data_IF_200168759174
#
_entry.id   IF_200168759174
#
_cell.length_a   1.000
_cell.length_b   1.000
_cell.length_c   1.000
_cell.angle_alpha   90.00
_cell.angle_beta   90.00
_cell.angle_gamma   90.00
#
_symmetry.space_group_name_H-M   'P 1'
#
loop_
_entity.id
_entity.type
_entity.pdbx_description
1 polymer ?
#
# COMPACT_ATOMS: atom_id res chain seq x y z
N UNK A 1 -20.35 -47.56 -40.31
CA UNK A 1 -21.22 -46.44 -40.55
C UNK A 1 -20.30 -45.10 -40.71
N UNK A 2 -19.85 -44.47 -41.99
CA UNK A 2 -19.37 -43.44 -42.05
C UNK A 2 -20.38 -42.28 -42.27
N UNK A 3 -20.20 -41.14 -41.44
CA UNK A 3 -20.95 -40.04 -41.68
C UNK A 3 -19.89 -38.56 -42.42
N UNK A 4 -20.15 -38.94 -43.68
CA UNK A 4 -19.52 -37.75 -44.46
C UNK A 4 -20.73 -36.65 -44.52
N UNK A 5 -20.59 -35.18 -44.60
CA UNK A 5 -21.85 -34.15 -44.73
C UNK A 5 -20.92 -32.96 -45.07
N UNK A 6 -21.05 -32.91 -46.24
CA UNK A 6 -20.48 -31.40 -47.56
C UNK A 6 -20.89 -30.63 -47.04
N UNK A 7 -20.19 -29.49 -47.43
CA UNK A 7 -20.66 -28.25 -46.93
C UNK A 7 -21.75 -27.22 -47.28
N UNK A 8 -22.25 -26.12 -46.98
CA UNK A 8 -23.51 -25.37 -47.81
C UNK A 8 -22.88 -24.28 -48.06
N UNK A 9 -22.90 -24.25 -49.16
CA UNK A 9 -22.73 -23.02 -50.56
C UNK A 9 -24.00 -21.86 -50.31
N UNK A 10 -23.25 -20.60 -50.03
CA UNK A 10 -23.85 -19.17 -49.97
C UNK A 10 -24.62 -19.05 -51.51
N UNK A 11 -25.96 -18.00 -51.49
CA UNK A 11 -26.52 -17.55 -52.29
C UNK A 11 -25.85 -16.33 -52.57
N UNK A 12 -25.37 -15.86 -53.48
CA UNK A 12 -24.99 -14.17 -53.86
C UNK A 12 -26.31 -13.83 -54.23
N UNK A 13 -26.33 -12.41 -53.69
CA UNK A 13 -27.41 -11.57 -53.80
C UNK A 13 -26.62 -10.03 -54.42
N UNK A 14 -27.22 -9.78 -55.83
CA UNK A 14 -26.40 -8.66 -56.12
C UNK A 14 -26.38 -7.14 -55.49
N UNK A 15 -25.98 -6.41 -56.24
CA UNK A 15 -25.40 -4.91 -56.03
C UNK A 15 -26.33 -4.47 -55.75
N UNK A 16 -25.94 -3.21 -54.73
CA UNK A 16 -26.31 -2.19 -54.16
C UNK A 16 -25.79 -0.77 -54.31
N UNK A 17 -25.52 0.34 -55.32
CA UNK A 17 -24.81 1.31 -55.02
C UNK A 17 -25.40 1.99 -53.98
N UNK A 18 -24.66 2.18 -52.69
CA UNK A 18 -25.09 3.04 -51.88
C UNK A 18 -23.78 4.03 -51.81
N UNK A 19 -23.90 5.07 -51.40
CA UNK A 19 -22.85 6.46 -51.38
C UNK A 19 -22.23 6.63 -49.82
N UNK A 20 -20.97 6.49 -49.78
CA UNK A 20 -20.37 6.55 -48.87
C UNK A 20 -20.37 7.91 -47.90
N UNK A 21 -20.49 8.15 -46.77
CA UNK A 21 -20.90 9.22 -46.18
C UNK A 21 -19.79 9.90 -45.97
N UNK A 22 -19.44 11.23 -46.36
CA UNK A 22 -18.47 12.06 -46.31
C UNK A 22 -17.61 12.38 -44.88
N UNK A 23 -16.19 12.48 -44.69
CA UNK A 23 -15.74 12.94 -43.20
C UNK A 23 -15.92 14.37 -42.84
N UNK A 24 -16.69 14.62 -41.72
CA UNK A 24 -17.25 15.95 -41.55
C UNK A 24 -15.55 16.20 -41.07
N UNK A 25 -16.09 18.18 -40.78
CA UNK A 25 -14.56 18.52 -40.23
C UNK A 25 -13.80 18.37 -39.00
N UNK A 26 -12.73 18.42 -39.26
CA UNK A 26 -12.17 18.04 -37.59
C UNK A 26 -12.88 18.88 -36.98
N UNK A 27 -13.29 19.11 -35.50
CA UNK A 27 -12.91 20.00 -34.45
C UNK A 27 -11.94 20.22 -33.94
N UNK A 28 -12.11 21.47 -33.55
CA UNK A 28 -10.45 21.69 -32.63
C UNK A 28 -10.49 20.78 -31.54
N UNK A 29 -8.91 20.93 -31.19
CA UNK A 29 -8.38 20.12 -30.28
C UNK A 29 -8.69 19.91 -28.83
N UNK A 30 -9.42 19.26 -28.26
CA UNK A 30 -9.44 19.68 -26.46
C UNK A 30 -8.68 19.46 -26.04
N UNK A 31 -8.44 20.88 -25.48
CA UNK A 31 -7.78 21.24 -24.47
C UNK A 31 -7.28 20.46 -23.33
N UNK A 32 -6.43 19.47 -23.37
CA UNK A 32 -6.14 18.64 -22.22
C UNK A 32 -6.48 19.44 -20.64
N UNK A 33 -7.36 19.48 -19.63
CA UNK A 33 -7.19 19.91 -18.46
C UNK A 33 -6.34 19.04 -18.17
N UNK A 34 -5.15 19.44 -17.04
CA UNK A 34 -4.34 19.17 -16.10
C UNK A 34 -5.00 18.43 -14.99
N UNK A 35 -4.70 16.68 -15.12
CA UNK A 35 -5.17 16.40 -13.99
C UNK A 35 -4.65 16.76 -12.87
N UNK A 36 -4.80 16.83 -11.37
CA UNK A 36 -3.45 17.73 -10.25
C UNK A 36 -3.22 16.47 -10.34
N UNK A 37 -1.52 16.09 -10.66
CA UNK A 37 -0.85 15.38 -10.01
C UNK A 37 -0.22 16.08 -8.22
N UNK A 38 -0.67 15.04 -7.49
CA UNK A 38 -0.02 15.25 -6.07
C UNK A 38 1.10 15.50 -6.43
N UNK A 39 1.94 16.42 -6.22
CA UNK A 39 3.04 16.48 -6.37
C UNK A 39 4.09 16.62 -4.72
N UNK A 40 4.25 15.08 -4.79
CA UNK A 40 5.01 14.62 -3.73
C UNK A 40 6.63 14.75 -3.93
N UNK A 41 7.85 15.84 -3.88
CA UNK A 41 8.64 15.90 -4.00
C UNK A 41 9.64 14.42 -4.09
N UNK A 42 9.76 13.28 -4.76
CA UNK A 42 10.45 12.32 -4.74
C UNK A 42 12.45 13.05 -6.00
N UNK A 43 12.67 13.93 -5.28
CA UNK A 43 14.34 13.94 -5.97
C UNK A 43 14.93 12.95 -6.03
N UNK A 44 14.54 11.72 -7.12
CA UNK A 44 15.47 11.09 -7.19
C UNK A 44 16.88 11.57 -7.97
N UNK A 45 17.90 12.02 -7.82
CA UNK A 45 19.11 11.84 -8.64
C UNK A 45 19.33 10.63 -9.35
N UNK A 46 19.55 10.68 -10.51
CA UNK A 46 20.12 9.45 -11.07
C UNK A 46 21.65 9.68 -11.40
N UNK A 47 22.74 9.19 -11.04
CA UNK A 47 23.52 9.23 -11.48
C UNK A 47 24.20 7.92 -12.37
N UNK A 48 24.32 9.23 -13.58
CA UNK A 48 25.09 8.01 -15.04
C UNK A 48 26.35 7.79 -14.43
N UNK A 49 26.61 6.32 -14.56
CA UNK A 49 28.02 5.78 -14.80
C UNK A 49 28.83 6.10 -15.96
N UNK A 50 29.68 6.78 -15.95
CA UNK A 50 30.26 6.88 -17.04
C UNK A 50 31.48 6.05 -16.80
N UNK A 51 32.05 5.11 -17.37
CA UNK A 51 33.75 4.55 -17.47
C UNK A 51 34.60 5.30 -18.00
N UNK A 52 35.60 5.25 -16.97
CA UNK A 52 36.69 5.59 -17.11
C UNK A 52 37.91 4.98 -16.14
N UNK A 53 38.95 4.52 -16.92
CA UNK A 53 40.23 4.39 -16.29
C UNK A 53 40.80 5.37 -15.47
N UNK A 54 41.42 5.36 -14.32
CA UNK A 54 42.36 5.94 -13.90
C UNK A 54 42.82 5.79 -12.27
N UNK A 55 43.92 5.17 -11.66
CA UNK A 55 44.62 4.85 -10.39
C UNK A 55 44.82 6.45 -9.80
N UNK A 56 44.26 6.71 -8.82
CA UNK A 56 44.88 6.99 -7.67
C UNK A 56 44.46 7.68 -6.50
N UNK A 57 45.04 6.82 -5.06
CA UNK A 57 44.87 7.73 -4.13
C UNK A 57 43.17 8.06 -3.22
N UNK A 58 43.05 8.18 -2.14
CA UNK A 58 41.89 8.30 -1.17
C UNK A 58 42.24 9.92 -0.59
N UNK A 59 41.55 11.24 -0.90
CA UNK A 59 41.24 12.00 -0.18
C UNK A 59 40.71 12.20 1.42
N UNK A 60 40.85 12.18 2.27
CA UNK A 60 40.40 12.05 3.69
C UNK A 60 39.45 13.56 3.66
N UNK A 61 38.02 13.07 3.77
CA UNK A 61 37.07 14.26 4.03
C UNK A 61 37.26 15.07 5.33
N UNK A 62 37.49 16.64 4.89
CA UNK A 62 37.66 17.01 6.44
C UNK A 62 36.16 18.09 6.12
N UNK A 63 35.33 17.47 7.12
CA UNK A 63 34.13 17.91 7.93
C UNK A 63 34.08 19.62 8.30
N UNK A 64 33.80 20.70 7.44
CA UNK A 64 33.96 21.88 7.67
C UNK A 64 32.58 22.05 8.44
N UNK A 65 31.97 22.22 9.48
CA UNK A 65 31.50 22.81 10.32
C UNK A 65 30.64 24.83 9.78
N UNK A 66 29.92 24.73 9.32
CA UNK A 66 29.23 26.35 9.10
C UNK A 66 28.28 26.55 9.76
N UNK A 67 28.12 27.46 10.66
CA UNK A 67 26.75 27.51 11.87
C UNK A 67 25.84 28.43 11.52
N UNK A 68 24.57 27.49 11.33
CA UNK A 68 23.57 28.52 11.56
C UNK A 68 22.40 27.39 11.48
N UNK A 69 21.17 27.71 11.85
CA UNK A 69 20.04 27.04 11.98
C UNK A 69 20.14 24.86 12.45
N UNK A 70 20.30 25.30 14.18
CA UNK A 70 19.58 23.94 14.69
C UNK A 70 18.19 23.66 14.70
N UNK A 71 17.25 23.16 13.41
CA UNK A 71 17.09 22.21 13.47
C UNK A 71 17.17 20.58 13.54
N UNK A 72 17.24 19.94 13.73
CA UNK A 72 17.69 18.38 13.53
C UNK A 72 16.72 18.17 12.90
N UNK A 73 17.20 17.53 11.60
CA UNK A 73 16.55 16.66 10.52
C UNK A 73 15.47 15.84 11.34
N UNK A 74 13.91 15.35 11.10
CA UNK A 74 13.28 14.76 11.18
C UNK A 74 13.91 13.40 11.27
N UNK A 75 13.79 12.41 12.41
CA UNK A 75 13.83 11.40 12.16
C UNK A 75 13.18 10.55 11.01
N UNK A 76 14.87 9.98 10.24
CA UNK A 76 14.55 9.15 8.95
C UNK A 76 13.60 8.29 9.17
N UNK A 77 12.21 8.24 8.38
CA UNK A 77 11.33 7.35 8.61
C UNK A 77 11.91 5.84 8.40
N UNK A 78 11.54 5.19 8.84
CA UNK A 78 12.58 3.65 8.86
C UNK A 78 11.74 3.24 7.06
N UNK A 79 12.69 3.27 6.16
CA UNK A 79 12.69 2.66 5.03
C UNK A 79 13.27 0.95 5.08
N UNK A 80 12.27 -0.08 4.58
CA UNK A 80 13.13 -1.70 4.37
C UNK A 80 12.75 -1.68 3.48
N UNK A 81 13.61 -2.37 2.40
CA UNK A 81 13.04 -3.38 1.47
C UNK A 81 13.26 -4.59 1.74
N UNK A 82 12.78 -5.56 1.21
CA UNK A 82 13.35 -6.75 0.78
C UNK A 82 12.59 -7.41 -0.84
N UNK A 83 13.62 -8.54 -1.27
CA UNK A 83 13.50 -8.88 -2.52
C UNK A 83 12.56 -10.17 -2.42
N UNK A 84 11.48 -10.26 -3.10
CA UNK A 84 10.93 -11.86 -3.26
C UNK A 84 10.81 -12.43 -4.77
N UNK A 85 11.99 -13.36 -4.36
CA UNK A 85 12.27 -13.89 -6.13
C UNK A 85 11.13 -14.82 -6.64
N UNK A 86 10.03 -15.19 -6.09
CA UNK A 86 9.10 -16.52 -6.45
C UNK A 86 7.41 -15.85 -5.92
N UNK A 87 7.81 -14.51 -5.69
CA UNK A 87 6.37 -13.57 -5.99
C UNK A 87 6.01 -12.47 -7.01
N UNK A 88 5.29 -12.62 -8.02
CA UNK A 88 4.91 -11.32 -8.74
C UNK A 88 4.59 -10.40 -8.01
N UNK A 89 4.87 -8.89 -9.02
CA UNK A 89 4.59 -7.90 -8.48
C UNK A 89 3.04 -7.91 -7.92
N UNK A 90 2.37 -8.15 -9.33
CA UNK A 90 0.72 -8.77 -9.20
C UNK A 90 0.14 -8.88 -7.64
N UNK A 91 0.86 -10.45 -7.21
CA UNK A 91 0.57 -10.93 -6.74
C UNK A 91 0.68 -10.44 -5.41
N UNK A 92 1.82 -9.67 -5.15
CA UNK A 92 1.37 -8.51 -3.64
C UNK A 92 0.86 -7.66 -3.55
N UNK A 93 0.83 -7.12 -5.07
CA UNK A 93 -0.12 -5.77 -4.92
C UNK A 93 -2.08 -6.48 -4.71
N UNK A 94 -2.56 -7.59 -4.90
CA UNK A 94 -3.44 -8.33 -4.71
C UNK A 94 -3.51 -8.59 -3.19
N UNK A 95 -2.58 -9.40 -2.41
CA UNK A 95 -2.16 -9.77 -1.25
C UNK A 95 -2.20 -8.21 -0.06
N UNK A 96 -1.73 -6.90 -0.66
CA UNK A 96 -2.05 -6.14 0.30
C UNK A 96 -3.33 -5.31 0.18
N UNK A 97 -4.03 -5.95 -1.13
CA UNK A 97 -5.42 -5.26 -1.12
C UNK A 97 -6.63 -6.23 -0.31
N UNK A 98 -6.59 -7.49 -0.66
CA UNK A 98 -7.31 -8.25 -0.17
C UNK A 98 -7.69 -8.37 1.34
N UNK A 99 -7.94 -7.66 1.95
CA UNK A 99 -9.11 -7.84 3.40
C UNK A 99 -9.50 -8.94 4.02
N UNK A 100 -10.11 -9.74 2.79
CA UNK A 100 -10.30 -11.05 3.66
C UNK A 100 -9.24 -12.27 3.68
N UNK A 101 -8.42 -11.56 2.37
CA UNK A 101 -6.83 -12.61 2.94
C UNK A 101 -6.27 -12.02 4.13
N UNK A 102 -6.38 -10.74 4.57
CA UNK A 102 -5.68 -10.46 5.49
C UNK A 102 -5.78 -11.36 6.78
N UNK A 103 -7.04 -11.52 7.51
CA UNK A 103 -7.11 -12.90 8.60
C UNK A 103 -6.57 -13.88 8.30
N UNK A 104 -6.04 -14.44 7.39
CA UNK A 104 -4.86 -15.56 7.16
C UNK A 104 -3.68 -15.70 7.52
N UNK A 105 -3.30 -14.34 7.52
CA UNK A 105 -1.07 -14.01 7.42
C UNK A 105 -1.28 -13.33 8.55
N UNK A 106 -2.22 -12.14 8.74
CA UNK A 106 -1.68 -11.00 9.65
C UNK A 106 -2.23 -12.00 11.15
N UNK A 107 -1.35 -12.20 11.77
CA UNK A 107 -1.69 -12.69 13.08
C UNK A 107 -2.03 -11.94 13.98
N UNK A 108 -1.49 -10.69 14.08
CA UNK A 108 -1.94 -9.56 14.82
C UNK A 108 -3.18 -8.34 14.37
N UNK A 109 -3.52 -8.70 13.64
CA UNK A 109 -4.99 -8.41 13.11
C UNK A 109 -6.06 -8.89 14.01
N UNK A 110 -6.82 -7.91 14.59
CA UNK A 110 -8.04 -8.24 15.70
C UNK A 110 -9.23 -7.88 14.18
N UNK A 111 -9.09 -6.78 13.33
CA UNK A 111 -10.90 -6.01 12.49
C UNK A 111 -9.70 -5.66 11.84
N UNK A 112 -10.18 -5.85 10.53
CA UNK A 112 -10.05 -4.54 9.12
C UNK A 112 -11.76 -4.93 8.26
N UNK A 113 -11.57 -3.57 7.41
CA UNK A 113 -12.89 -3.48 7.21
C UNK A 113 -12.78 -2.41 6.28
N UNK A 114 -13.19 -1.90 4.72
CA UNK A 114 -13.31 -0.54 4.30
C UNK A 114 -15.15 0.09 4.45
N UNK A 115 -14.32 1.24 5.05
CA UNK A 115 -15.86 1.91 5.15
C UNK A 115 -16.26 2.66 4.00
N UNK A 116 -15.62 2.70 3.32
CA UNK A 116 -16.34 3.53 2.13
C UNK A 116 -15.31 4.17 1.00
N UNK A 117 -15.76 4.40 -0.11
CA UNK A 117 -15.31 4.59 -1.41
C UNK A 117 -14.76 6.04 -1.44
N UNK A 118 -13.86 7.13 -1.95
CA UNK A 118 -13.46 8.71 -2.25
C UNK A 118 -13.48 8.65 -3.79
N UNK A 119 -12.70 7.54 -4.56
CA UNK A 119 -12.43 7.82 -6.27
C UNK A 119 -12.60 6.29 -6.65
N UNK A 120 -11.96 6.07 -7.98
CA UNK A 120 -11.77 4.45 -7.89
C UNK A 120 -10.56 3.72 -7.39
N UNK A 121 -9.31 4.88 -7.15
CA UNK A 121 -8.42 4.08 -6.76
C UNK A 121 -7.91 4.73 -5.05
N UNK A 122 -9.27 5.14 -4.65
CA UNK A 122 -9.09 5.68 -3.21
C UNK A 122 -10.44 5.17 -1.75
N UNK A 123 -9.69 5.02 -1.18
CA UNK A 123 -10.57 4.20 0.21
C UNK A 123 -10.30 4.54 1.70
N UNK A 124 -11.55 4.35 2.55
CA UNK A 124 -11.54 4.74 3.64
C UNK A 124 -11.43 3.50 4.58
N UNK A 125 -10.81 3.53 5.04
CA UNK A 125 -10.39 1.56 5.85
C UNK A 125 -10.29 1.80 7.17
N UNK A 126 -10.72 0.68 7.98
CA UNK A 126 -10.73 0.70 9.60
C UNK A 126 -9.60 -0.43 9.69
N UNK A 127 -8.77 -0.56 10.77
CA UNK A 127 -7.89 -1.53 10.63
C UNK A 127 -7.36 -1.55 12.59
N UNK A 128 -7.99 -3.08 13.03
CA UNK A 128 -6.94 -2.73 14.50
C UNK A 128 -6.03 -4.16 14.41
N UNK A 129 -5.34 -3.65 15.44
CA UNK A 129 -4.47 -5.17 16.06
C UNK A 129 -4.28 -5.06 17.67
N UNK A 130 -3.45 -6.36 17.77
CA UNK A 130 -3.60 -6.95 19.39
C UNK A 130 -1.73 -6.23 19.40
N UNK A 131 -1.82 -5.72 20.26
CA UNK A 131 -0.27 -5.23 21.17
C UNK A 131 -0.36 -6.22 22.55
N UNK A 132 1.30 -6.21 22.73
CA UNK A 132 1.56 -7.51 23.56
C UNK A 132 0.93 -6.83 24.96
N UNK A 133 0.23 -7.99 25.08
CA UNK A 133 0.23 -7.45 26.83
C UNK A 133 0.99 -6.86 28.03
N UNK A 134 0.72 -5.77 29.17
CA UNK A 134 -0.40 -5.45 29.14
C UNK A 134 -0.88 -4.34 28.17
N UNK A 135 0.06 -4.07 27.41
CA UNK A 135 -0.58 -2.52 26.72
C UNK A 135 -1.92 -3.02 25.83
N UNK A 136 -2.73 -1.54 25.79
CA UNK A 136 -4.28 -1.72 25.28
C UNK A 136 -4.20 -1.93 23.48
N UNK A 137 -4.67 -2.44 22.73
CA UNK A 137 -5.15 -2.66 21.41
C UNK A 137 -4.64 -1.37 20.97
N UNK A 138 -4.24 -1.25 20.08
CA UNK A 138 -4.33 0.01 18.99
C UNK A 138 -5.44 -0.22 17.24
N UNK A 139 -6.14 0.79 17.66
CA UNK A 139 -7.17 0.80 15.80
C UNK A 139 -6.89 2.05 15.25
N UNK A 140 -7.03 2.20 13.77
CA UNK A 140 -6.98 2.95 12.88
C UNK A 140 -8.01 3.45 11.66
N UNK A 141 -7.92 4.59 11.34
CA UNK A 141 -9.25 5.03 10.88
C UNK A 141 -8.19 5.36 9.74
N UNK A 142 -7.74 5.06 7.96
CA UNK A 142 -6.76 5.39 7.44
C UNK A 142 -7.88 5.99 5.98
N UNK A 143 -7.14 6.70 5.28
CA UNK A 143 -7.91 6.76 4.14
C UNK A 143 -6.70 6.31 3.00
N UNK A 144 -6.85 5.32 2.62
CA UNK A 144 -5.99 4.70 1.56
C UNK A 144 -5.68 4.72 -0.08
N UNK A 145 -4.98 5.00 -0.91
CA UNK A 145 -4.61 5.31 -2.31
C UNK A 145 -3.26 4.38 -2.84
N UNK A 146 -3.98 3.97 -3.92
CA UNK A 146 -3.19 3.11 -4.66
C UNK A 146 -2.83 3.64 -6.32
N UNK A 147 -1.78 3.18 -6.47
CA UNK A 147 -1.42 4.10 -8.47
C UNK A 147 -0.37 2.90 -9.01
N UNK A 148 -1.35 2.26 -9.93
CA UNK A 148 -0.28 1.22 -10.80
C UNK A 148 0.31 1.87 -11.67
N UNK A 149 2.23 1.78 -12.00
CA UNK A 149 3.02 2.76 -12.20
C UNK A 149 3.86 1.50 -13.37
N UNK A 150 2.87 1.31 -14.71
CA UNK A 150 3.34 0.26 -15.27
C UNK A 150 3.26 -1.43 -14.63
N UNK A 151 4.74 -1.64 -14.87
CA UNK A 151 4.41 -2.81 -14.14
C UNK A 151 4.87 -2.62 -12.44
N UNK A 152 5.20 -1.67 -12.20
CA UNK A 152 5.44 -1.07 -10.52
C UNK A 152 3.92 -1.10 -10.06
N UNK A 153 4.09 -1.16 -8.73
CA UNK A 153 2.56 -0.02 -7.80
C UNK A 153 3.35 0.44 -6.87
N UNK A 154 2.23 1.08 -6.30
CA UNK A 154 2.56 2.37 -4.83
C UNK A 154 0.57 2.12 -4.40
N UNK A 155 0.87 1.80 -3.08
CA UNK A 155 0.32 1.88 -1.94
C UNK A 155 0.22 2.97 -0.88
N UNK A 156 -0.88 4.02 -0.39
CA UNK A 156 -0.35 4.71 0.34
C UNK A 156 -1.11 5.17 1.48
N UNK A 157 -0.91 5.44 2.52
CA UNK A 157 -2.51 5.45 3.68
C UNK A 157 -1.81 6.45 4.60
N UNK A 158 -2.86 7.07 4.88
CA UNK A 158 -2.27 7.97 6.17
C UNK A 158 -3.92 8.63 7.06
N UNK A 159 -3.87 8.44 8.37
CA UNK A 159 -5.36 8.40 9.09
C UNK A 159 -5.45 9.46 9.21
N UNK A 160 -6.77 9.26 9.20
CA UNK A 160 -8.56 10.23 9.39
C UNK A 160 -9.23 10.73 10.08
N UNK A 161 -9.94 11.37 10.51
CA UNK A 161 -11.29 11.46 11.20
C UNK A 161 -12.51 10.93 10.50
N UNK A 162 -13.15 10.34 10.67
CA UNK A 162 -14.16 9.84 10.67
C UNK A 162 -15.12 9.72 11.14
N UNK A 163 -16.32 10.85 11.18
CA UNK A 163 -17.77 11.59 12.13
C UNK A 163 -18.32 9.99 13.04
N UNK A 164 -18.52 9.14 11.82
CA UNK A 164 -19.15 7.53 12.71
C UNK A 164 -17.95 6.46 13.14
N UNK A 165 -16.87 6.84 13.34
CA UNK A 165 -15.96 5.45 13.32
C UNK A 165 -14.75 6.63 14.79
N UNK A 166 -15.67 7.07 15.85
CA UNK A 166 -14.42 7.85 17.10
C UNK A 166 -13.90 6.78 17.47
N UNK A 167 -12.64 7.34 18.34
CA UNK A 167 -12.12 6.13 18.90
C UNK A 167 -12.80 5.33 20.00
N UNK A 168 -12.51 4.22 20.18
CA UNK A 168 -12.92 3.31 20.85
C UNK A 168 -12.49 3.06 22.40
N UNK A 169 -13.74 2.95 23.56
CA UNK A 169 -12.38 2.55 24.95
C UNK A 169 -11.66 1.56 25.00
N UNK A 170 -11.85 0.48 24.29
CA UNK A 170 -11.18 -0.70 24.28
C UNK A 170 -9.36 -0.65 23.74
N UNK A 171 -9.55 0.73 22.66
CA UNK A 171 -8.41 0.97 22.00
C UNK A 171 -7.74 2.38 22.51
N UNK A 172 -6.26 2.07 21.58
CA UNK A 172 -5.84 3.28 21.64
C UNK A 172 -6.13 3.36 20.33
N UNK A 173 -6.69 5.05 19.80
CA UNK A 173 -6.32 5.00 18.31
C UNK A 173 -5.03 5.48 17.97
N UNK A 174 -4.38 5.28 17.68
CA UNK A 174 -3.13 5.03 16.67
C UNK A 174 -2.70 6.42 15.31
N UNK A 175 -1.77 7.16 15.02
CA UNK A 175 -1.75 7.79 14.00
C UNK A 175 -0.68 7.79 13.23
N UNK A 176 -1.37 6.91 12.19
CA UNK A 176 -0.37 6.67 10.53
C UNK A 176 -0.31 8.16 10.37
N UNK A 177 0.81 8.31 9.87
CA UNK A 177 1.57 10.00 9.48
C UNK A 177 1.29 9.69 8.12
N UNK A 178 2.48 8.42 7.47
CA UNK A 178 2.57 8.30 6.15
C UNK A 178 2.66 6.76 6.22
N UNK A 179 2.31 5.69 5.43
CA UNK A 179 2.85 4.68 5.53
C UNK A 179 2.43 3.67 3.64
N UNK A 180 3.45 3.45 3.26
CA UNK A 180 3.32 2.72 2.10
C UNK A 180 4.34 2.15 1.83
N UNK A 181 3.40 1.25 0.58
CA UNK A 181 4.36 0.20 -0.03
C UNK A 181 4.71 0.57 -1.67
N UNK A 182 5.58 0.11 -2.01
CA UNK A 182 6.23 0.49 -3.17
C UNK A 182 6.80 -0.52 -3.74
N UNK A 183 5.77 -1.77 -4.81
CA UNK A 183 6.39 -2.78 -5.29
C UNK A 183 6.93 -2.52 -6.55
N UNK A 184 8.24 -2.59 -6.75
CA UNK A 184 8.77 -2.80 -8.37
C UNK A 184 9.12 -4.50 -8.85
N UNK A 185 8.52 -4.53 -10.14
CA UNK A 185 8.94 -5.93 -10.62
C UNK A 185 10.13 -6.10 -10.56
N UNK A 186 10.72 -7.26 -10.88
CA UNK A 186 12.13 -7.37 -10.68
C UNK A 186 12.48 -8.62 -11.43
N UNK A 187 11.78 -8.47 -13.09
CA UNK A 187 11.79 -9.65 -14.13
C UNK A 187 11.18 -10.95 -13.52
N UNK A 188 11.47 -12.37 -14.21
CA UNK A 188 10.06 -13.25 -14.53
C UNK A 188 9.46 -13.18 -13.06
N UNK A 189 8.56 -13.13 -12.74
CA UNK A 189 7.67 -13.68 -11.66
C UNK A 189 8.65 -13.19 -9.90
N UNK A 190 9.28 -12.16 -9.88
CA UNK A 190 10.14 -11.44 -9.32
C UNK A 190 9.68 -10.28 -8.77
N UNK A 191 9.62 -9.79 -7.67
CA UNK A 191 9.40 -8.21 -7.24
C UNK A 191 10.59 -7.75 -5.83
N UNK A 192 10.47 -6.72 -5.88
CA UNK A 192 11.45 -5.84 -4.52
C UNK A 192 9.79 -5.09 -3.99
N UNK A 193 9.53 -5.24 -3.09
CA UNK A 193 8.80 -4.54 -2.31
C UNK A 193 9.82 -3.65 -0.95
N UNK A 194 9.26 -2.48 -1.62
CA UNK A 194 9.49 -1.40 0.05
C UNK A 194 8.47 -1.07 0.71
N UNK A 195 9.08 -0.68 1.86
CA UNK A 195 8.13 -0.43 3.03
C UNK A 195 8.52 1.07 3.55
N UNK A 196 7.68 1.84 3.98
CA UNK A 196 8.18 3.46 4.25
C UNK A 196 6.70 3.52 5.55
N UNK A 197 7.25 3.62 6.71
CA UNK A 197 6.16 3.52 7.43
C UNK A 197 6.40 4.63 8.72
N UNK A 198 5.68 5.92 9.12
CA UNK A 198 5.58 6.72 9.90
C UNK A 198 4.29 6.63 10.71
N UNK A 199 4.72 6.19 11.56
CA UNK A 199 3.31 6.01 12.79
C UNK A 199 3.19 6.45 14.57
N UNK A 200 2.88 6.56 14.61
CA UNK A 200 2.28 7.21 15.94
C UNK A 200 1.30 6.60 16.67
N UNK A 201 2.00 5.52 17.50
CA UNK A 201 1.32 4.19 18.26
C UNK A 201 0.28 5.01 19.42
N UNK A 202 0.57 5.93 19.72
CA UNK A 202 -0.33 7.22 20.50
C UNK A 202 0.19 6.36 21.89
N UNK A 203 -0.16 7.10 23.47
CA UNK A 203 0.07 6.71 24.50
C UNK A 203 1.17 6.42 24.96
N UNK A 204 1.44 6.85 26.07
CA UNK A 204 2.71 7.17 27.11
C UNK A 204 3.79 5.30 27.04
N UNK A 205 4.55 4.74 25.95
CA UNK A 205 5.22 3.62 26.16
C UNK A 205 6.13 3.81 26.86
N UNK A 206 6.16 2.39 27.55
CA UNK A 206 7.07 2.15 27.95
C UNK A 206 8.95 1.59 27.45
N UNK A 207 9.85 2.17 27.92
CA UNK A 207 11.28 2.09 27.19
C UNK A 207 11.48 1.11 26.59
N UNK A 208 11.28 -0.48 27.38
CA UNK A 208 11.17 -1.74 26.75
C UNK A 208 10.71 -1.90 25.25
N UNK A 209 9.43 -1.21 25.27
CA UNK A 209 8.42 -1.40 23.80
C UNK A 209 9.22 -0.62 22.78
N UNK A 210 9.11 0.67 22.87
CA UNK A 210 9.71 1.49 22.23
C UNK A 210 11.45 1.14 21.58
N UNK A 211 11.97 0.60 22.53
CA UNK A 211 13.56 -0.18 21.61
C UNK A 211 12.77 -0.97 20.76
N UNK A 212 11.93 -2.25 21.43
CA UNK A 212 11.66 -3.48 20.68
C UNK A 212 11.19 -3.29 19.12
N UNK A 213 10.05 -2.69 18.83
CA UNK A 213 8.98 -2.00 17.94
C UNK A 213 9.60 -1.72 17.01
N UNK A 214 10.40 -0.26 17.29
CA UNK A 214 11.11 0.31 15.96
C UNK A 214 12.34 -0.77 15.20
N UNK A 215 12.41 -1.50 16.03
CA UNK A 215 13.85 -2.75 15.21
C UNK A 215 13.37 -3.99 14.52
N UNK A 216 12.46 -4.29 14.97
CA UNK A 216 11.25 -5.62 14.35
C UNK A 216 10.29 -5.58 13.77
N UNK A 217 9.74 -4.17 14.22
CA UNK A 217 8.34 -5.04 13.22
C UNK A 217 8.19 -4.57 11.93
N UNK A 218 8.75 -3.58 11.29
CA UNK A 218 9.01 -3.54 10.16
C UNK A 218 9.65 -4.75 9.20
N UNK A 219 10.75 -5.28 9.71
CA UNK A 219 11.12 -6.36 9.10
C UNK A 219 10.40 -7.71 9.47
N UNK A 220 9.77 -7.86 10.14
CA UNK A 220 8.50 -8.89 10.75
C UNK A 220 7.35 -9.03 9.61
N UNK A 221 6.51 -7.58 9.43
CA UNK A 221 5.90 -7.65 9.00
C UNK A 221 5.89 -7.68 7.65
N UNK A 222 7.21 -7.13 6.80
CA UNK A 222 7.96 -7.36 5.22
C UNK A 222 7.52 -9.53 5.19
N UNK A 223 8.52 -9.91 6.06
CA UNK A 223 8.72 -11.40 5.94
C UNK A 223 7.17 -12.02 6.08
N UNK A 224 6.33 -11.24 6.64
CA UNK A 224 4.88 -11.70 6.77
C UNK A 224 4.06 -11.80 5.57
N UNK A 225 4.13 -10.73 4.57
CA UNK A 225 3.25 -10.20 3.34
C UNK A 225 4.13 -11.50 2.27
N UNK A 226 5.40 -11.38 2.49
CA UNK A 226 5.73 -12.68 1.13
C UNK A 226 5.50 -13.46 1.52
N UNK A 227 5.40 -14.55 2.68
CA UNK A 227 4.77 -15.72 2.89
C UNK A 227 3.72 -15.56 2.50
N UNK A 228 3.11 -14.31 2.77
CA UNK A 228 1.42 -14.66 2.68
C UNK A 228 1.39 -14.80 1.08
N UNK A 229 1.84 -13.90 0.05
CA UNK A 229 2.25 -13.70 -1.44
C UNK A 229 2.96 -15.12 -2.17
N UNK A 230 3.51 -15.76 -1.31
CA UNK A 230 3.74 -17.45 -1.93
C UNK A 230 2.23 -18.49 -1.53
N UNK A 231 1.40 -18.18 -0.65
CA UNK A 231 0.19 -18.87 -0.68
C UNK A 231 -1.19 -18.34 -0.97
N UNK A 232 -1.02 -16.93 -1.60
CA UNK A 232 -1.81 -16.00 -2.33
C UNK A 232 -2.63 -17.06 -3.29
N UNK A 233 -1.94 -17.09 -4.36
CA UNK A 233 -2.63 -17.45 -5.64
C UNK A 233 -3.94 -18.78 -5.35
N UNK A 234 -3.27 -19.90 -4.63
CA UNK A 234 -3.98 -21.05 -3.73
C UNK A 234 -5.35 -20.29 -3.59
N UNK A 235 -4.71 -20.25 -2.40
CA UNK A 235 -5.70 -19.38 -1.96
C UNK A 235 -7.08 -18.76 -2.37
N UNK A 236 -6.65 -17.84 -3.13
CA UNK A 236 -7.49 -16.74 -4.09
C UNK A 236 -8.39 -17.90 -4.96
N UNK A 237 -8.02 -18.54 -5.80
CA UNK A 237 -8.71 -19.94 -6.21
C UNK A 237 -9.36 -20.29 -5.87
N UNK A 238 -9.54 -20.26 -4.74
CA UNK A 238 -10.85 -20.86 -3.54
C UNK A 238 -11.73 -19.92 -3.09
N UNK A 239 -11.56 -18.69 -3.47
CA UNK A 239 -12.42 -18.02 -2.32
C UNK A 239 -12.78 -16.46 -3.61
N UNK A 240 -13.58 -16.46 -4.39
CA UNK A 240 -13.82 -15.68 -5.47
C UNK A 240 -12.20 -14.84 -6.05
N UNK A 241 -12.39 -16.14 -7.09
CA UNK A 241 -10.84 -15.88 -7.69
C UNK A 241 -11.05 -14.38 -8.52
N UNK A 242 -12.21 -14.18 -9.42
CA UNK A 242 -12.49 -13.12 -9.93
C UNK A 242 -12.74 -11.51 -9.23
N UNK A 243 -12.84 -11.55 -8.07
CA UNK A 243 -13.46 -10.90 -7.17
C UNK A 243 -12.05 -9.94 -6.82
N UNK A 244 -11.83 -8.91 -7.71
CA UNK A 244 -10.74 -7.84 -7.31
C UNK A 244 -11.04 -6.82 -7.72
N UNK A 245 -12.03 -5.70 -6.73
CA UNK A 245 -12.65 -4.30 -6.74
C UNK A 245 -11.35 -3.76 -6.75
N UNK A 246 -10.00 -3.80 -6.32
CA UNK A 246 -8.94 -2.67 -6.40
C UNK A 246 -8.01 -3.03 -7.87
N UNK A 247 -8.97 -3.59 -8.63
CA UNK A 247 -8.19 -4.05 -10.27
C UNK A 247 -9.14 -3.77 -10.86
N UNK A 248 -10.35 -4.03 -10.73
CA UNK A 248 -11.67 -3.96 -11.44
C UNK A 248 -13.03 -3.15 -10.55
N UNK A 249 -12.57 -1.49 -10.93
CA UNK A 249 -13.32 -0.99 -9.71
C UNK A 249 -14.91 -0.99 -9.72
N UNK A 250 -15.43 -1.71 -11.06
CA UNK A 250 -16.87 -1.91 -11.05
C UNK A 250 -17.38 -2.58 -9.88
N UNK A 251 -16.60 -3.53 -9.53
CA UNK A 251 -17.03 -4.33 -8.78
C UNK A 251 -17.04 -3.76 -7.10
N UNK A 252 -17.09 -2.74 -7.08
CA UNK A 252 -16.76 -2.08 -5.99
C UNK A 252 -18.06 -1.78 -5.46
N UNK A 253 -18.85 -2.25 -4.57
CA UNK A 253 -20.18 -2.31 -4.18
C UNK A 253 -19.88 -1.30 -2.47
N UNK A 254 -18.79 -0.82 -2.10
CA UNK A 254 -18.56 0.24 -1.04
C UNK A 254 -19.55 1.35 -1.37
N UNK A 255 -20.43 2.78 -0.09
CA UNK A 255 -21.05 3.33 -0.10
C UNK A 255 -19.79 4.88 -0.44
N UNK A 256 -20.27 5.77 -1.02
CA UNK A 256 -19.16 6.83 -1.64
C UNK A 256 -19.35 7.77 0.02
N UNK A 257 -17.91 8.09 0.28
CA UNK A 257 -17.92 8.88 1.31
C UNK A 257 -17.42 10.49 0.50
N UNK A 258 -17.61 11.16 1.36
CA UNK A 258 -16.98 12.71 0.80
C UNK A 258 -15.96 12.82 1.11
N UNK A 259 -15.12 13.64 0.60
CA UNK A 259 -13.96 13.90 1.61
C UNK A 259 -13.92 15.13 2.26
N UNK A 260 -15.25 15.83 2.07
CA UNK A 260 -15.18 17.06 2.85
C UNK A 260 -16.21 16.53 4.34
N UNK A 261 -16.04 15.25 4.44
CA UNK A 261 -16.92 14.74 5.55
C UNK A 261 -15.67 14.41 6.73
N UNK A 262 -14.26 13.91 6.02
CA UNK A 262 -12.85 13.39 6.60
C UNK A 262 -11.85 15.32 7.09
N UNK A 263 -11.20 14.56 7.92
CA UNK A 263 -10.44 15.32 8.03
C UNK A 263 -9.27 14.64 8.52
N UNK A 264 -7.93 15.67 8.50
CA UNK A 264 -6.52 14.82 9.02
C UNK A 264 -6.71 14.29 10.34
N UNK A 265 -6.14 13.33 10.89
CA UNK A 265 -6.18 12.94 12.31
C UNK A 265 -4.75 13.58 12.68
N UNK A 266 -4.80 14.43 13.19
CA UNK A 266 -3.13 14.49 14.43
C UNK A 266 -3.26 14.22 15.30
N UNK A 267 -2.46 13.51 15.37
CA UNK A 267 -1.86 12.79 17.05
C UNK A 267 -2.10 14.14 18.44
N UNK A 268 -1.66 15.03 18.79
CA UNK A 268 -2.01 15.86 19.35
C UNK A 268 -3.66 15.84 19.78
N UNK A 269 -4.63 15.78 18.78
CA UNK A 269 -6.12 15.80 18.93
C UNK A 269 -6.59 14.60 19.77
N UNK A 270 -5.72 13.61 20.05
CA UNK A 270 -6.51 12.47 20.46
C UNK A 270 -5.69 12.50 22.22
N UNK A 271 -6.63 11.97 22.94
CA UNK A 271 -6.40 11.85 24.20
C UNK A 271 -4.76 11.05 24.60
N UNK A 272 -4.34 11.70 25.43
CA UNK A 272 -2.82 10.25 25.65
C UNK A 272 -3.11 9.51 27.05
N UNK A 273 -3.17 8.26 26.56
CA UNK A 273 -3.45 6.88 27.83
C UNK A 273 -1.62 6.88 27.91
N UNK A 274 -1.58 6.86 29.41
CA UNK A 274 -0.16 6.86 30.17
C UNK A 274 -0.23 5.20 30.74
N UNK A 275 0.55 4.58 29.62
CA UNK A 275 1.38 3.20 29.79
C UNK A 275 2.44 3.22 30.27
N UNK A 276 3.36 4.05 31.17
CA UNK A 276 4.44 3.88 31.39
C UNK A 276 4.69 2.67 32.20
N UNK A 277 4.03 3.05 33.57
CA UNK A 277 3.90 1.97 34.97
C UNK A 277 3.64 0.53 34.11
N UNK A 278 3.88 0.12 32.88
CA UNK A 278 3.23 -0.93 32.91
C UNK A 278 4.24 -2.37 32.56
N UNK A 279 4.13 -3.03 33.95
CA UNK A 279 5.59 -3.95 33.95
C UNK A 279 5.80 -4.99 32.88
N UNK A 280 6.82 -5.41 32.52
CA UNK A 280 7.68 -6.36 31.35
C UNK A 280 7.38 -7.58 31.94
N UNK A 281 6.28 -8.06 31.33
CA UNK A 281 6.02 -9.13 31.51
C UNK A 281 7.06 -9.90 30.45
N UNK A 282 7.70 -11.52 30.83
CA UNK A 282 7.68 -12.29 30.26
C UNK A 282 6.81 -13.01 28.22
N UNK A 283 7.16 -11.98 27.46
CA UNK A 283 6.31 -12.25 26.70
C UNK A 283 6.81 -13.37 26.44
N UNK A 284 5.68 -14.57 26.17
CA UNK A 284 6.31 -15.88 25.82
C UNK A 284 6.66 -15.83 24.32
N UNK A 285 7.50 -15.67 23.74
CA UNK A 285 7.93 -15.98 22.04
C UNK A 285 7.04 -17.19 21.70
N UNK A 286 5.85 -17.08 21.47
CA UNK A 286 5.20 -18.25 20.96
C UNK A 286 5.07 -17.86 19.39
N UNK A 287 6.21 -17.06 18.73
CA UNK A 287 6.60 -16.48 17.71
C UNK A 287 7.53 -17.24 17.16
N UNK A 288 8.16 -18.74 17.53
CA UNK A 288 8.76 -19.84 16.77
C UNK A 288 7.39 -20.71 16.82
N UNK A 289 7.80 -21.24 15.29
CA UNK A 289 7.16 -21.89 14.48
C UNK A 289 5.24 -21.59 13.84
N UNK A 290 5.65 -20.80 12.63
CA UNK A 290 5.18 -21.31 11.50
C UNK A 290 5.83 -20.61 10.45
#
# INVERSE_FOLDING_TARGET
MKGQGHPFVCPARTRGRGQAPKPGPAGPPCEAHPKPAVALGLSCRASSVAQGHGTAQSPRAQVGTAPGLGAAPPPLSPQTRISCKDVPAETLYDVLHDTRYRSKWDSNMIETYDIGRLTVNADVGYYSWKCPSPLKNRDFVTLRSWLPLGNDYMIINYSVKHPKYPPRKDFVRAVSLQTGYLIKANGDGACILYYLTQVDPRGSLPKWVVNRVSQFVAPKAMKKIYKAGLKYPEWKRRHDPEYKPWVYPEQNTLPSVSLAELSVQHADSLENIDETGLPEEHLSTSDHEA
#
